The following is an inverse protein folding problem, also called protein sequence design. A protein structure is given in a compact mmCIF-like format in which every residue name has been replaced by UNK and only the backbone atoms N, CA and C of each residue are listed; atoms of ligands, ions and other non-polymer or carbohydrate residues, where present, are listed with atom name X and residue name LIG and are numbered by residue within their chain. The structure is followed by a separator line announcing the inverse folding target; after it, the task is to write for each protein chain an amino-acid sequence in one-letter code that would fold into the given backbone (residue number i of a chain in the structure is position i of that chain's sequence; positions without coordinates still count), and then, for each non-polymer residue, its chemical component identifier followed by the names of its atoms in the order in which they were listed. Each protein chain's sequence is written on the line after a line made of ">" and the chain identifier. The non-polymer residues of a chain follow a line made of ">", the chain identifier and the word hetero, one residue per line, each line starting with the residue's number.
data_IF_666989853504
#
_entry.id   IF_666989853504
#
_cell.length_a   1.000
_cell.length_b   1.000
_cell.length_c   1.000
_cell.angle_alpha   90.00
_cell.angle_beta   90.00
_cell.angle_gamma   90.00
#
_symmetry.space_group_name_H-M   'P 1'
#
loop_
_entity.id
_entity.type
_entity.pdbx_description
1 polymer ?
#
# COMPACT_ATOMS: atom_id res chain seq x y z
N UNK A 1 -2.16 -4.06 -19.21
CA UNK A 1 -1.74 -3.27 -17.56
C UNK A 1 -1.11 -3.54 -16.75
N UNK A 2 -0.14 -2.83 -16.41
CA UNK A 2 1.21 -3.42 -15.33
C UNK A 2 1.03 -2.61 -14.38
N UNK A 3 1.23 -3.86 -12.84
CA UNK A 3 1.41 -3.16 -11.70
C UNK A 3 2.70 -3.20 -11.33
N UNK A 4 3.44 -1.41 -10.93
CA UNK A 4 4.68 -1.22 -10.35
C UNK A 4 4.61 -0.98 -9.06
N UNK A 5 5.22 -1.81 -8.16
CA UNK A 5 5.42 -1.49 -6.67
C UNK A 5 6.69 -1.01 -6.23
N UNK A 6 6.87 0.11 -5.53
CA UNK A 6 7.62 0.61 -4.56
C UNK A 6 8.76 -0.26 -4.04
N UNK A 7 9.80 -0.41 -3.86
CA UNK A 7 10.48 -0.91 -3.14
C UNK A 7 12.09 -0.70 -2.34
N UNK A 8 12.65 -0.23 -2.03
CA UNK A 8 14.09 0.36 -1.16
C UNK A 8 14.94 -0.93 -0.82
N UNK A 9 15.91 -1.19 -1.64
CA UNK A 9 16.84 -2.53 -1.03
C UNK A 9 16.56 -3.44 -1.89
N UNK A 10 17.32 -4.52 -1.52
CA UNK A 10 16.59 -6.06 -2.06
C UNK A 10 16.23 -6.90 -1.57
N UNK A 11 14.98 -7.67 -1.86
CA UNK A 11 14.45 -8.86 -0.90
C UNK A 11 15.12 -9.46 0.23
N UNK A 12 16.69 -9.29 0.12
CA UNK A 12 17.73 -9.84 1.36
C UNK A 12 18.30 -8.96 2.44
N UNK A 13 18.19 -7.59 2.07
CA UNK A 13 18.36 -6.76 2.90
C UNK A 13 17.39 -5.43 2.86
N UNK A 14 16.04 -5.71 2.16
CA UNK A 14 15.41 -4.48 2.63
C UNK A 14 14.85 -3.69 3.77
N UNK A 15 15.19 -5.14 4.82
CA UNK A 15 14.49 -4.43 6.31
C UNK A 15 15.44 -4.47 7.76
N UNK A 16 16.72 -4.01 6.81
CA UNK A 16 18.11 -3.72 7.25
C UNK A 16 17.89 -2.72 7.98
N UNK A 17 17.46 -1.90 8.70
CA UNK A 17 17.25 -0.26 8.57
C UNK A 17 17.08 0.58 7.70
N UNK A 18 15.44 0.75 6.82
CA UNK A 18 15.72 1.30 5.84
C UNK A 18 15.48 2.65 5.60
N UNK A 19 16.42 3.88 5.28
CA UNK A 19 16.40 4.93 5.98
C UNK A 19 15.79 5.77 4.44
N UNK A 20 14.73 7.01 4.74
CA UNK A 20 14.59 8.00 3.50
C UNK A 20 14.69 9.10 4.45
N UNK A 21 14.85 10.34 3.71
CA UNK A 21 15.32 11.77 3.67
C UNK A 21 13.82 11.99 3.66
N UNK A 22 13.02 12.14 2.71
CA UNK A 22 11.57 12.05 2.46
C UNK A 22 10.85 11.37 1.67
N UNK A 23 10.42 10.50 2.61
CA UNK A 23 9.56 8.73 2.45
C UNK A 23 8.24 9.12 1.60
N UNK A 24 7.85 10.47 1.06
CA UNK A 24 6.69 10.60 0.35
C UNK A 24 7.02 11.16 -1.04
N UNK A 25 7.48 12.01 -0.94
CA UNK A 25 8.69 13.01 -2.11
C UNK A 25 9.18 11.39 -2.56
N UNK A 26 10.08 10.52 -1.87
CA UNK A 26 11.07 9.61 -2.45
C UNK A 26 9.72 8.69 -3.54
N UNK A 27 8.72 8.02 -2.86
CA UNK A 27 7.80 7.27 -3.11
C UNK A 27 7.00 8.05 -4.94
N UNK A 28 6.79 9.30 -4.52
CA UNK A 28 6.08 9.97 -5.68
C UNK A 28 7.33 9.81 -7.23
N UNK A 29 8.35 10.49 -6.37
CA UNK A 29 9.41 10.50 -7.53
C UNK A 29 9.77 9.49 -8.55
N UNK A 30 9.83 8.33 -7.49
CA UNK A 30 9.67 6.76 -8.49
C UNK A 30 8.93 6.43 -8.72
N UNK A 31 7.46 6.95 -8.55
CA UNK A 31 6.41 6.80 -9.64
C UNK A 31 5.98 7.53 -10.69
N UNK A 32 6.53 9.12 -10.63
CA UNK A 32 7.08 9.54 -11.75
C UNK A 32 7.56 9.14 -13.22
N UNK A 33 9.06 8.56 -12.55
CA UNK A 33 10.01 8.10 -13.39
C UNK A 33 9.44 6.66 -14.00
N UNK A 34 8.67 5.52 -13.18
CA UNK A 34 7.90 4.44 -13.70
C UNK A 34 6.84 4.97 -14.50
N UNK A 35 6.07 5.75 -14.31
CA UNK A 35 5.38 6.75 -15.39
C UNK A 35 5.87 6.75 -16.60
N UNK A 36 6.71 7.44 -16.74
CA UNK A 36 7.41 8.15 -17.54
C UNK A 36 8.27 6.34 -18.67
N UNK A 37 8.55 6.02 -18.08
CA UNK A 37 9.41 4.78 -18.29
C UNK A 37 8.13 3.84 -19.25
N UNK A 38 6.98 3.59 -18.51
CA UNK A 38 5.82 3.10 -19.21
C UNK A 38 5.44 3.67 -20.16
N UNK A 39 5.72 4.73 -20.31
CA UNK A 39 4.53 5.61 -21.50
C UNK A 39 5.54 5.19 -22.42
N UNK A 40 6.93 5.49 -22.25
CA UNK A 40 7.98 4.98 -23.48
C UNK A 40 8.13 3.80 -24.08
N UNK A 41 7.99 2.87 -23.31
CA UNK A 41 7.49 1.45 -23.76
C UNK A 41 5.74 1.24 -23.84
N UNK A 42 4.98 2.19 -24.67
CA UNK A 42 3.89 1.70 -24.90
C UNK A 42 2.99 1.17 -23.64
N UNK A 43 3.14 0.84 -22.45
CA UNK A 43 2.49 0.27 -22.02
C UNK A 43 0.74 1.42 -21.06
N UNK A 44 -0.06 1.03 -21.86
CA UNK A 44 -1.43 1.91 -21.57
C UNK A 44 -1.81 2.32 -20.59
N UNK A 45 -1.70 1.04 -19.55
CA UNK A 45 -2.43 1.45 -17.72
C UNK A 45 -1.30 0.76 -16.67
N UNK A 46 -0.85 1.47 -15.83
CA UNK A 46 -0.02 1.08 -14.56
C UNK A 46 -1.03 1.08 -13.70
N UNK A 47 -0.96 0.48 -12.34
CA UNK A 47 -1.40 0.31 -10.94
C UNK A 47 -0.17 0.90 -10.21
N UNK A 48 -0.26 1.50 -9.04
CA UNK A 48 0.85 1.53 -8.76
C UNK A 48 0.48 0.91 -7.15
N UNK A 49 1.73 0.79 -6.43
CA UNK A 49 1.58 0.07 -5.01
C UNK A 49 2.59 0.47 -4.38
N UNK A 50 2.38 1.30 -3.31
CA UNK A 50 3.92 2.13 -2.61
C UNK A 50 4.39 1.09 -1.77
N UNK A 51 3.66 -0.35 -2.04
CA UNK A 51 5.18 -1.29 -1.33
C UNK A 51 5.16 -1.68 0.02
N UNK A 52 3.83 -1.54 1.12
CA UNK A 52 4.17 -1.71 2.36
C UNK A 52 4.79 -3.06 2.56
N UNK A 53 5.85 -2.79 3.50
CA UNK A 53 6.70 -3.54 4.06
C UNK A 53 7.95 -4.44 3.66
N UNK A 54 7.75 -3.39 2.43
CA UNK A 54 9.52 -3.87 1.42
C UNK A 54 9.92 -2.47 1.59
N UNK A 55 11.03 -2.77 2.34
CA UNK A 55 11.82 -2.05 2.81
C UNK A 55 11.51 -0.48 3.33
N UNK A 56 10.75 -0.93 4.51
CA UNK A 56 9.94 0.27 5.45
C UNK A 56 10.03 -0.24 6.70
N UNK A 57 9.98 0.24 7.83
CA UNK A 57 9.95 0.65 9.24
C UNK A 57 7.62 0.41 9.50
N UNK A 58 7.82 -0.24 10.44
CA UNK A 58 6.05 0.19 11.08
C UNK A 58 5.86 1.48 11.04
N UNK A 59 6.64 2.68 10.93
CA UNK A 59 6.60 4.16 11.02
C UNK A 59 6.29 4.66 9.96
N UNK A 60 7.27 4.37 9.08
CA UNK A 60 6.77 4.50 7.50
C UNK A 60 6.01 3.62 7.07
N UNK A 61 5.55 2.44 6.69
CA UNK A 61 4.29 1.77 6.63
C UNK A 61 3.00 2.64 6.99
N UNK A 62 2.96 2.93 8.13
CA UNK A 62 1.80 4.14 8.80
C UNK A 62 1.82 5.20 8.40
N UNK A 63 3.23 6.14 8.08
CA UNK A 63 2.83 7.27 7.57
C UNK A 63 2.63 7.32 5.70
N UNK A 64 2.70 6.23 4.67
CA UNK A 64 2.43 5.93 4.07
C UNK A 64 0.77 5.75 3.71
N UNK A 65 0.31 4.92 4.68
CA UNK A 65 -1.24 4.90 4.82
C UNK A 65 -1.94 5.41 4.50
N UNK A 66 -1.19 7.05 5.79
CA UNK A 66 -1.88 8.30 6.46
C UNK A 66 -1.96 9.39 5.01
N UNK A 67 -0.93 9.56 3.84
CA UNK A 67 -0.51 10.18 3.16
C UNK A 67 -0.41 9.81 2.15
N UNK A 68 -1.67 8.81 2.02
CA UNK A 68 -1.56 7.86 0.58
C UNK A 68 -2.27 8.91 -0.25
N UNK A 69 -3.44 9.74 0.21
CA UNK A 69 -3.99 11.07 -0.56
C UNK A 69 -3.18 11.62 -1.79
N UNK A 70 -1.87 11.66 -1.60
CA UNK A 70 -0.88 12.21 -2.35
C UNK A 70 -0.44 12.17 -3.35
N UNK A 71 -0.12 10.74 -3.32
CA UNK A 71 -0.51 9.88 -4.76
C UNK A 71 -1.79 10.17 -5.62
N UNK A 72 -2.19 10.58 -5.32
CA UNK A 72 -3.32 10.89 -6.27
C UNK A 72 -3.18 12.25 -7.53
N UNK A 73 -1.94 12.14 -7.05
CA UNK A 73 -1.65 13.94 -8.18
C UNK A 73 -0.97 12.72 -9.45
N UNK A 74 0.03 11.68 -9.39
CA UNK A 74 -0.20 10.83 -10.06
C UNK A 74 -1.11 10.33 -11.03
N UNK A 75 -2.78 10.91 -10.84
CA UNK A 75 -3.58 10.61 -11.73
C UNK A 75 -3.74 8.80 -12.44
N UNK A 76 -3.38 7.50 -11.36
CA UNK A 76 -3.00 6.21 -11.17
C UNK A 76 -4.02 5.78 -10.53
N UNK A 77 -4.23 4.47 -10.74
CA UNK A 77 -4.80 3.71 -9.27
C UNK A 77 -4.03 3.45 -8.69
N UNK A 78 -4.23 3.43 -7.15
CA UNK A 78 -3.67 3.39 -6.07
C UNK A 78 -3.62 1.82 -5.48
N UNK A 79 -2.99 0.38 -5.79
CA UNK A 79 -3.22 -0.36 -4.91
C UNK A 79 -2.56 -0.83 -3.54
N UNK A 80 -2.83 -1.12 -2.57
CA UNK A 80 -2.60 -1.45 -1.61
C UNK A 80 -2.54 -2.70 -0.74
N UNK A 81 -1.53 -3.68 -0.78
CA UNK A 81 -1.22 -4.83 0.00
C UNK A 81 -0.96 -4.86 1.47
N UNK A 82 -1.95 -4.58 2.28
CA UNK A 82 -1.49 -4.87 4.00
C UNK A 82 -1.51 -6.07 4.06
N UNK A 83 -2.54 -6.64 3.60
CA UNK A 83 -3.12 -8.50 4.43
C UNK A 83 -1.96 -9.02 5.16
N UNK A 84 -2.16 -9.45 6.27
CA UNK A 84 -1.67 -10.03 7.07
C UNK A 84 -0.10 -9.74 7.25
N UNK A 85 0.26 -8.66 7.15
CA UNK A 85 1.49 -8.50 7.22
C UNK A 85 2.38 -8.04 8.24
N UNK A 86 3.60 -7.95 8.67
CA UNK A 86 4.07 -8.13 10.07
C UNK A 86 4.41 -7.06 10.61
N UNK A 87 4.14 -5.74 10.52
CA UNK A 87 3.59 -4.53 10.61
C UNK A 87 2.52 -4.69 11.57
N UNK A 88 1.32 -5.40 11.30
CA UNK A 88 0.36 -5.53 11.81
C UNK A 88 0.65 -6.06 12.98
N UNK A 89 1.18 -7.20 13.39
CA UNK A 89 2.08 -8.04 14.75
C UNK A 89 2.91 -7.49 15.39
N UNK A 90 3.54 -6.86 14.51
CA UNK A 90 4.17 -5.50 15.56
C UNK A 90 3.72 -4.63 16.24
N UNK A 91 2.52 -3.91 15.70
CA UNK A 91 1.65 -3.25 16.09
C UNK A 91 0.75 -3.24 17.87
N UNK A 92 0.37 -4.52 17.24
CA UNK A 92 -0.44 -5.82 18.19
C UNK A 92 -0.08 -6.70 19.14
N UNK A 93 1.27 -6.49 19.42
CA UNK A 93 2.65 -7.33 19.65
C UNK A 93 2.08 -9.35 19.94
N UNK A 94 1.66 -9.54 18.97
CA UNK A 94 1.80 -10.67 17.98
C UNK A 94 2.23 -11.21 17.49
N UNK A 95 2.85 -12.85 17.43
CA UNK A 95 3.60 -13.28 16.21
C UNK A 95 2.74 -13.98 15.57
N UNK A 96 1.59 -14.64 15.84
CA UNK A 96 0.54 -15.35 15.18
C UNK A 96 0.36 -14.42 13.99
N UNK A 97 -0.15 -15.08 12.76
CA UNK A 97 -0.28 -14.45 11.55
C UNK A 97 -2.23 -14.46 11.61
N UNK A 98 -2.98 -15.44 12.30
CA UNK A 98 -4.26 -15.09 12.13
C UNK A 98 -4.37 -14.57 13.19
N UNK A 99 -3.66 -13.65 14.32
CA UNK A 99 -4.11 -12.98 14.97
C UNK A 99 -4.17 -11.31 14.32
N UNK A 100 -3.98 -11.01 12.87
CA UNK A 100 -3.58 -9.86 12.33
C UNK A 100 -5.14 -9.93 11.53
N UNK A 101 -6.30 -10.52 11.30
CA UNK A 101 -7.11 -9.71 11.00
C UNK A 101 -7.82 -9.01 10.89
N UNK A 102 -8.27 -8.65 12.31
CA UNK A 102 -8.85 -7.12 12.76
C UNK A 102 -7.55 -6.27 12.13
N UNK A 103 -6.71 -6.10 12.12
CA UNK A 103 -6.03 -4.56 11.90
C UNK A 103 -5.67 -5.26 10.32
N UNK A 104 -5.77 -6.10 9.68
CA UNK A 104 -5.86 -5.90 8.05
C UNK A 104 -6.80 -5.59 7.38
N UNK A 105 -8.32 -5.71 8.14
CA UNK A 105 -9.43 -5.09 7.98
C UNK A 105 -9.31 -3.21 8.05
N UNK A 106 -9.09 -3.40 9.51
CA UNK A 106 -8.97 -1.77 10.06
C UNK A 106 -7.87 -1.07 8.73
N UNK A 107 -6.75 -1.35 8.69
CA UNK A 107 -5.86 -0.52 7.72
C UNK A 107 -6.14 -0.87 6.25
N UNK A 108 -6.84 -1.57 5.79
CA UNK A 108 -7.41 -1.65 4.30
C UNK A 108 -8.69 -0.43 4.42
N UNK A 109 -9.49 -0.47 5.21
CA UNK A 109 -10.47 0.56 5.50
C UNK A 109 -10.01 2.10 5.14
N UNK A 110 -9.23 1.91 6.87
CA UNK A 110 -8.29 3.05 6.53
C UNK A 110 -7.87 3.63 4.65
N UNK A 111 -7.14 3.13 4.57
CA UNK A 111 -6.69 2.93 3.01
C UNK A 111 -7.56 3.45 1.72
N UNK A 112 -8.25 2.51 1.95
CA UNK A 112 -9.46 3.14 0.77
C UNK A 112 -10.18 4.49 1.26
N UNK A 113 -10.49 4.82 2.24
CA UNK A 113 -11.03 6.45 3.08
C UNK A 113 -9.54 7.13 2.68
N UNK A 114 -8.55 6.47 2.46
CA UNK A 114 -7.29 7.54 2.32
C UNK A 114 -6.71 7.85 0.71
N UNK A 115 -7.67 6.69 0.05
CA UNK A 115 -7.55 7.10 -1.47
C UNK A 115 -7.61 5.62 -1.99
N UNK A 116 -6.96 4.90 -1.43
CA UNK A 116 -6.50 3.00 -2.02
C UNK A 116 -8.08 3.03 -2.80
N UNK A 117 -7.59 2.35 -4.23
CA UNK A 117 -8.37 2.19 -5.37
C UNK A 117 -8.94 0.50 -5.03
N UNK A 118 -7.49 -0.35 -5.01
CA UNK A 118 -7.72 -1.48 -5.22
C UNK A 118 -7.03 -1.98 -3.87
N UNK A 119 -7.50 -3.08 -3.37
CA UNK A 119 -7.32 -3.63 -1.71
C UNK A 119 -6.51 -5.57 -2.24
N UNK A 120 -5.59 -5.62 -2.00
CA UNK A 120 -5.01 -7.30 -2.29
C UNK A 120 -4.98 -7.85 -1.21
N UNK A 121 -5.87 -8.77 -1.04
CA UNK A 121 -5.60 -9.56 0.36
C UNK A 121 -5.73 -10.94 0.18
N UNK A 122 -5.75 -11.40 1.47
CA UNK A 122 -5.19 -13.27 0.81
C UNK A 122 -7.11 -13.59 1.63
N UNK A 123 -7.79 -12.90 2.37
CA UNK A 123 -9.33 -13.25 2.77
C UNK A 123 -10.44 -12.31 2.14
N UNK A 124 -10.39 -13.09 0.84
CA UNK A 124 -11.26 -12.52 -0.13
C UNK A 124 -12.73 -11.98 0.46
N UNK A 125 -13.64 -12.97 1.14
CA UNK A 125 -14.63 -12.72 1.70
C UNK A 125 -14.33 -11.18 2.25
N UNK A 126 -14.31 -11.21 3.26
CA UNK A 126 -13.56 -10.19 4.45
C UNK A 126 -13.22 -9.13 3.76
N UNK A 127 -12.86 -8.63 2.50
CA UNK A 127 -12.44 -8.34 1.95
C UNK A 127 -13.53 -7.49 0.74
N UNK A 128 -14.05 -8.13 0.42
CA UNK A 128 -15.31 -7.88 -0.47
C UNK A 128 -16.23 -7.22 0.23
N UNK A 129 -16.27 -7.54 1.84
CA UNK A 129 -17.46 -7.34 2.53
C UNK A 129 -17.08 -5.90 3.28
N UNK A 130 -15.78 -5.64 3.31
CA UNK A 130 -14.61 -4.22 3.96
C UNK A 130 -15.74 -3.48 2.43
N UNK A 131 -15.13 -3.42 1.15
CA UNK A 131 -15.33 -3.17 0.02
C UNK A 131 -16.75 -2.39 0.29
N UNK A 132 -17.79 -3.22 0.08
CA UNK A 132 -19.09 -2.79 0.46
C UNK A 132 -19.96 -2.21 1.27
N UNK A 133 -19.44 -2.10 2.66
CA UNK A 133 -19.44 -1.61 4.29
C UNK A 133 -19.09 0.19 3.45
N UNK A 134 -17.81 0.37 2.94
CA UNK A 134 -16.89 1.35 2.44
C UNK A 134 -17.75 2.17 1.40
N UNK A 135 -18.37 1.34 0.74
CA UNK A 135 -18.87 1.78 -0.63
C UNK A 135 -20.45 2.61 -0.37
N UNK A 136 -21.37 1.74 0.92
CA UNK A 136 -22.05 2.12 1.30
C UNK A 136 -21.89 3.60 2.19
N UNK A 137 -21.30 3.72 2.66
CA UNK A 137 -20.84 4.78 3.97
C UNK A 137 -20.46 5.95 2.75
N UNK A 138 -19.85 5.75 1.56
CA UNK A 138 -19.39 7.06 0.52
C UNK A 138 -20.87 7.56 0.18
N UNK A 139 -21.96 6.35 0.16
CA UNK A 139 -23.03 6.98 -0.73
C UNK A 139 -24.13 7.59 0.07
N UNK A 140 -24.03 7.43 1.80
CA UNK A 140 -24.41 8.66 2.46
C UNK A 140 -24.49 9.73 2.71
#
# INVERSE_FOLDING_TARGET
>A
SAVAMHIKGTPKDMQKDPQYDDLMAEIISYFENVAWKANVAGIKQIIIDPGIGFGKTVEHNLQIIKNLSDLKRLDTPIMIGISRKSMIGKILNTDDVNDRHEGTITLNTISVLNGAHIIRVHDVIEGVRTAKIIDAYRKA
#
